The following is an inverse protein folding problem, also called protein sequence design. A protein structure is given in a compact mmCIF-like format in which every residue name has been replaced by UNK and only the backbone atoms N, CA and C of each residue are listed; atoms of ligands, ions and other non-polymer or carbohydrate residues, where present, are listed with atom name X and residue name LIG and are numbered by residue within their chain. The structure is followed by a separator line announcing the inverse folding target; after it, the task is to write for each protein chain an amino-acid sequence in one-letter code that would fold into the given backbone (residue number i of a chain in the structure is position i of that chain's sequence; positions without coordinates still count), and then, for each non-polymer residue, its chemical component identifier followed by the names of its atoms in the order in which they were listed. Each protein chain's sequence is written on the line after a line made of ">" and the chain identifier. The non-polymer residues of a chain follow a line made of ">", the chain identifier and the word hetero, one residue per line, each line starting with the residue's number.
data_IF_824916786302
#
_entry.id   IF_824916786302
#
_cell.length_a   1.000
_cell.length_b   1.000
_cell.length_c   1.000
_cell.angle_alpha   90.00
_cell.angle_beta   90.00
_cell.angle_gamma   90.00
#
_symmetry.space_group_name_H-M   'P 1'
#
loop_
_entity.id
_entity.type
_entity.pdbx_description
1 polymer ?
#
# COMPACT_ATOMS: atom_id res chain seq x y z
N UNK A 1 -43.96 -11.33 -8.10
CA UNK A 1 -42.37 -10.94 -8.41
C UNK A 1 -41.70 -9.93 -7.11
N UNK A 2 -40.69 -10.05 -6.27
CA UNK A 2 -40.20 -9.35 -5.49
C UNK A 2 -39.68 -8.35 -6.33
N UNK A 3 -39.94 -6.68 -6.71
CA UNK A 3 -38.79 -5.72 -7.29
C UNK A 3 -37.57 -5.86 -7.19
N UNK A 4 -36.50 -5.42 -7.55
CA UNK A 4 -34.79 -5.19 -7.29
C UNK A 4 -34.92 -4.30 -6.68
N UNK A 5 -35.85 -2.74 -6.84
CA UNK A 5 -35.81 -1.80 -5.53
C UNK A 5 -36.11 -2.50 -4.09
N UNK A 6 -37.14 -3.20 -4.26
CA UNK A 6 -37.85 -3.95 -2.67
C UNK A 6 -37.03 -4.65 -2.01
N UNK A 7 -35.36 -5.68 -3.00
CA UNK A 7 -34.78 -6.63 -2.74
C UNK A 7 -33.81 -5.40 -1.84
N UNK A 8 -33.06 -4.25 -2.93
CA UNK A 8 -32.56 -3.38 -2.09
C UNK A 8 -32.36 -2.79 -1.37
N UNK A 9 -33.72 -2.40 -0.89
CA UNK A 9 -34.02 -1.73 0.09
C UNK A 9 -34.07 -2.38 1.61
N UNK A 10 -34.61 -4.01 1.08
CA UNK A 10 -34.69 -5.16 2.57
C UNK A 10 -33.09 -5.32 2.70
N UNK A 11 -31.72 -5.30 2.02
CA UNK A 11 -30.63 -5.61 2.25
C UNK A 11 -29.51 -4.70 2.30
N UNK A 12 -29.50 -3.07 2.24
CA UNK A 12 -29.07 -2.18 2.21
C UNK A 12 -28.51 -1.81 3.61
N UNK A 13 -28.59 -2.74 4.77
CA UNK A 13 -28.55 -2.77 5.97
C UNK A 13 -26.79 -2.66 6.11
N UNK A 14 -26.36 -1.94 7.23
CA UNK A 14 -24.62 -2.27 7.99
C UNK A 14 -24.75 -3.51 7.69
N UNK A 15 -23.18 -4.32 7.59
CA UNK A 15 -22.81 -5.83 7.25
C UNK A 15 -21.30 -5.88 7.39
N UNK A 16 -20.71 -6.72 7.83
CA UNK A 16 -19.17 -6.72 7.82
C UNK A 16 -18.81 -6.72 6.41
N UNK A 17 -17.45 -5.68 6.90
CA UNK A 17 -16.66 -5.89 5.63
C UNK A 17 -15.59 -6.83 5.36
N UNK A 18 -16.25 -8.02 4.22
CA UNK A 18 -15.13 -8.89 3.96
C UNK A 18 -13.85 -8.69 2.79
N UNK A 19 -13.16 -8.05 3.80
CA UNK A 19 -12.15 -7.61 3.60
C UNK A 19 -10.67 -8.84 3.63
N UNK A 20 -11.10 -10.16 4.18
CA UNK A 20 -10.50 -11.28 4.59
C UNK A 20 -11.25 -12.02 5.03
N UNK A 21 -11.51 -13.50 5.42
CA UNK A 21 -11.96 -14.38 6.28
C UNK A 21 -11.02 -15.18 7.13
N UNK A 22 -10.88 -15.64 8.53
CA UNK A 22 -11.33 -14.60 8.99
C UNK A 22 -10.82 -12.48 9.42
N UNK A 23 -11.89 -12.09 9.58
CA UNK A 23 -12.33 -10.72 9.31
C UNK A 23 -11.05 -9.89 10.33
N UNK A 24 -10.70 -9.04 10.68
CA UNK A 24 -9.91 -8.22 11.15
C UNK A 24 -10.00 -7.91 12.95
N UNK A 25 -11.48 -8.14 13.14
CA UNK A 25 -11.85 -8.08 14.52
C UNK A 25 -11.64 -9.85 15.34
N UNK A 26 -11.04 -10.92 14.11
CA UNK A 26 -10.23 -11.74 15.24
C UNK A 26 -9.07 -12.18 15.08
N UNK A 27 -8.33 -10.72 15.11
CA UNK A 27 -6.81 -11.05 15.02
C UNK A 27 -6.83 -10.61 16.70
N UNK A 28 -5.80 -10.93 17.33
CA UNK A 28 -5.63 -11.52 18.85
C UNK A 28 -4.50 -11.03 19.12
N UNK A 29 -3.74 -10.56 20.04
CA UNK A 29 -2.49 -10.29 20.32
C UNK A 29 -1.91 -11.60 20.70
N UNK A 30 -2.25 -12.43 21.10
CA UNK A 30 -1.61 -14.30 21.38
C UNK A 30 -0.94 -14.34 20.11
N UNK A 31 -0.96 -14.01 18.91
CA UNK A 31 -0.41 -14.40 17.47
C UNK A 31 1.00 -13.34 17.98
N UNK A 32 2.03 -14.31 18.25
CA UNK A 32 3.37 -13.39 18.21
C UNK A 32 4.26 -13.33 17.28
N UNK A 33 5.42 -12.96 17.65
CA UNK A 33 6.95 -13.36 16.71
C UNK A 33 7.19 -14.65 16.52
N UNK A 34 6.85 -15.73 17.37
CA UNK A 34 7.10 -17.41 17.54
C UNK A 34 6.21 -17.72 16.14
N UNK A 35 5.09 -17.18 15.99
CA UNK A 35 3.77 -17.80 15.17
C UNK A 35 4.28 -17.27 13.81
N UNK A 36 4.62 -15.59 13.86
CA UNK A 36 4.86 -15.05 12.28
C UNK A 36 6.09 -15.78 11.80
N UNK A 37 7.28 -16.15 12.37
CA UNK A 37 8.40 -16.84 12.27
C UNK A 37 8.35 -17.74 11.54
N UNK A 38 7.39 -18.68 12.30
CA UNK A 38 6.84 -20.33 12.06
C UNK A 38 5.91 -20.54 10.80
N UNK A 39 5.06 -19.42 10.10
CA UNK A 39 4.20 -18.86 9.37
C UNK A 39 4.62 -18.94 8.05
N UNK A 40 6.14 -17.79 8.25
CA UNK A 40 6.76 -17.30 7.04
C UNK A 40 7.93 -18.74 6.69
N UNK A 41 8.44 -19.62 7.36
CA UNK A 41 9.21 -20.61 7.51
C UNK A 41 8.77 -21.96 6.64
N UNK A 42 7.52 -21.52 6.97
CA UNK A 42 6.60 -23.33 5.94
C UNK A 42 6.68 -23.35 4.59
N UNK A 43 7.79 -24.39 4.29
CA UNK A 43 8.02 -25.21 2.74
C UNK A 43 7.01 -24.55 2.14
N UNK A 44 7.21 -23.63 1.16
CA UNK A 44 5.95 -23.36 0.05
C UNK A 44 7.47 -22.72 -1.15
N UNK A 45 7.96 -23.91 -1.85
CA UNK A 45 8.84 -23.25 -2.92
C UNK A 45 8.12 -23.19 -4.33
N UNK A 46 7.08 -23.15 -4.78
CA UNK A 46 6.17 -23.02 -5.88
C UNK A 46 5.29 -21.68 -5.34
N UNK A 47 5.26 -21.38 -4.58
CA UNK A 47 4.11 -20.38 -4.18
C UNK A 47 5.09 -18.93 -4.19
N UNK A 48 4.54 -18.18 -4.90
CA UNK A 48 5.44 -16.72 -5.13
C UNK A 48 4.69 -15.93 -3.92
N UNK A 49 6.13 -14.72 -3.63
CA UNK A 49 5.26 -13.94 -2.76
C UNK A 49 5.09 -12.42 -3.76
N UNK A 50 3.67 -12.32 -2.70
CA UNK A 50 3.67 -11.25 -2.84
C UNK A 50 3.61 -9.76 -1.44
N UNK A 51 4.50 -9.03 -2.03
CA UNK A 51 4.73 -8.19 -0.76
C UNK A 51 3.62 -6.92 -0.83
N UNK A 52 3.68 -5.69 0.18
CA UNK A 52 3.05 -5.00 0.32
C UNK A 52 3.97 -4.30 1.54
N UNK A 53 4.07 -2.76 0.57
CA UNK A 53 4.87 -1.61 1.57
C UNK A 53 3.39 -0.17 1.94
N UNK A 54 3.68 -0.04 3.50
CA UNK A 54 2.47 0.72 3.94
C UNK A 54 3.18 2.40 3.48
N UNK A 55 3.06 3.09 3.06
CA UNK A 55 3.72 4.47 3.29
C UNK A 55 2.92 4.97 3.70
N UNK A 56 2.41 6.06 4.94
CA UNK A 56 1.51 6.03 5.73
C UNK A 56 1.22 7.69 5.14
N UNK A 57 2.28 8.26 5.01
CA UNK A 57 2.30 10.11 4.45
C UNK A 57 1.23 10.62 3.85
N UNK A 58 0.73 11.50 3.78
CA UNK A 58 0.43 12.56 3.37
C UNK A 58 0.59 13.66 3.13
N UNK A 59 0.67 14.42 2.45
CA UNK A 59 1.05 16.25 2.57
C UNK A 59 -0.62 16.64 3.25
N UNK A 60 -1.75 16.63 2.62
CA UNK A 60 -3.04 17.05 3.25
C UNK A 60 -4.11 16.04 3.96
N UNK A 61 -4.78 16.73 4.53
CA UNK A 61 -6.30 15.49 5.14
C UNK A 61 -7.17 15.67 3.95
N UNK A 62 -7.87 14.54 3.53
CA UNK A 62 -8.89 14.56 2.58
C UNK A 62 -10.13 14.16 3.60
N UNK A 63 -11.04 15.15 3.80
CA UNK A 63 -12.25 14.62 4.75
C UNK A 63 -13.10 13.64 4.76
N UNK A 64 -13.05 12.76 3.47
CA UNK A 64 -13.66 11.35 3.60
C UNK A 64 -12.93 10.24 3.67
N UNK A 65 -11.46 10.58 3.73
CA UNK A 65 -10.38 9.10 4.18
C UNK A 65 -10.50 8.42 5.34
N UNK A 66 -10.45 7.95 5.17
CA UNK A 66 -10.50 6.07 6.30
C UNK A 66 -9.27 5.44 5.96
N UNK A 67 -8.34 5.66 5.18
CA UNK A 67 -7.19 4.97 5.30
C UNK A 67 -6.25 5.33 6.53
N UNK A 68 -5.55 4.32 6.58
CA UNK A 68 -4.32 4.36 7.69
C UNK A 68 -3.66 5.30 7.26
N UNK A 69 -3.32 6.48 7.45
CA UNK A 69 -2.34 7.60 7.32
C UNK A 69 -2.09 8.91 8.28
N UNK A 70 -1.19 9.36 7.94
CA UNK A 70 -0.64 10.30 8.74
C UNK A 70 -0.52 11.64 7.77
N UNK A 71 -1.44 12.54 7.86
CA UNK A 71 -1.30 14.01 7.54
C UNK A 71 -0.17 14.64 7.95
N UNK A 72 0.55 15.27 6.92
CA UNK A 72 2.39 16.03 8.00
C UNK A 72 2.96 16.71 6.23
N UNK A 73 3.37 17.80 6.95
CA UNK A 73 4.38 18.06 5.50
C UNK A 73 5.64 18.27 6.31
N UNK A 74 5.55 17.75 7.56
CA UNK A 74 7.53 17.12 8.15
C UNK A 74 7.68 16.02 7.59
N UNK A 75 8.82 16.11 6.19
CA UNK A 75 9.31 15.54 5.52
C UNK A 75 10.30 14.23 6.10
N UNK A 76 10.82 15.13 7.08
CA UNK A 76 11.84 14.03 8.07
C UNK A 76 11.39 13.51 8.75
N UNK A 77 10.17 13.18 8.71
CA UNK A 77 9.83 12.21 9.22
C UNK A 77 9.53 10.42 8.63
N UNK A 78 9.90 10.71 7.35
CA UNK A 78 10.21 9.24 5.82
C UNK A 78 11.42 8.82 6.42
N UNK A 79 12.34 9.76 6.54
CA UNK A 79 13.74 9.18 6.95
C UNK A 79 13.82 7.90 8.24
N UNK A 80 13.22 8.06 9.08
CA UNK A 80 13.20 6.98 10.33
C UNK A 80 12.32 6.21 9.92
N UNK A 81 11.28 6.38 9.61
CA UNK A 81 10.28 5.53 8.46
C UNK A 81 10.86 4.26 7.60
N UNK A 82 11.47 4.99 6.60
CA UNK A 82 12.24 4.12 5.60
C UNK A 82 13.56 3.32 6.41
N UNK A 83 14.17 4.15 7.62
CA UNK A 83 14.95 3.26 8.27
C UNK A 83 14.15 1.81 8.79
N UNK A 84 13.15 1.98 9.56
CA UNK A 84 12.63 0.73 10.26
C UNK A 84 12.37 -0.11 9.47
N UNK A 85 11.56 0.68 8.12
CA UNK A 85 11.31 -0.40 7.38
C UNK A 85 11.94 -1.43 6.36
N UNK A 86 13.09 -0.68 6.63
CA UNK A 86 14.72 -1.98 5.81
C UNK A 86 15.07 -2.73 7.32
N UNK A 87 15.00 -2.58 8.39
CA UNK A 87 14.87 -3.57 9.43
C UNK A 87 13.69 -4.09 9.37
N UNK A 88 12.96 -4.02 9.52
CA UNK A 88 11.81 -4.98 9.28
C UNK A 88 11.97 -5.99 8.05
N UNK A 89 12.01 -5.33 6.84
CA UNK A 89 12.86 -6.31 5.60
C UNK A 89 13.92 -7.39 6.43
N UNK A 90 14.87 -6.81 6.49
CA UNK A 90 16.07 -7.65 6.76
C UNK A 90 15.56 -8.35 8.04
N UNK A 91 14.87 -8.30 8.82
CA UNK A 91 14.41 -9.73 10.01
C UNK A 91 13.78 -10.48 9.02
N UNK A 92 12.27 -9.96 8.65
CA UNK A 92 11.21 -10.69 7.81
C UNK A 92 11.85 -11.69 6.67
N UNK A 93 13.10 -11.35 6.56
CA UNK A 93 13.71 -11.85 4.88
C UNK A 93 14.37 -13.34 5.51
N UNK A 94 14.84 -13.38 6.84
CA UNK A 94 15.62 -14.08 7.68
C UNK A 94 15.05 -15.34 7.90
N UNK A 95 12.95 -15.55 7.25
CA UNK A 95 12.50 -16.68 7.92
C UNK A 95 11.91 -16.83 6.44
N UNK A 96 12.14 -15.96 5.12
CA UNK A 96 11.50 -16.60 4.12
C UNK A 96 12.08 -17.21 2.98
N UNK A 97 12.25 -18.30 2.64
CA UNK A 97 12.73 -19.16 1.72
C UNK A 97 13.02 -17.93 0.63
N UNK A 98 14.42 -18.32 0.09
CA UNK A 98 14.87 -17.12 -0.59
C UNK A 98 14.69 -17.80 -1.89
N UNK A 99 14.77 -18.73 -2.38
CA UNK A 99 14.19 -19.16 -3.66
C UNK A 99 12.43 -18.56 -3.74
N UNK A 100 11.68 -18.62 -3.26
CA UNK A 100 10.92 -17.74 -3.31
C UNK A 100 10.61 -16.10 -4.13
N UNK A 101 9.99 -16.31 -5.55
CA UNK A 101 10.50 -15.04 -6.16
C UNK A 101 9.27 -14.05 -5.77
N UNK A 102 9.43 -12.99 -5.41
CA UNK A 102 8.30 -11.86 -5.67
C UNK A 102 7.75 -11.77 -6.95
N UNK A 103 6.22 -11.82 -7.07
CA UNK A 103 5.55 -12.15 -8.20
C UNK A 103 5.02 -10.61 -8.55
N UNK A 104 4.58 -10.31 -7.19
CA UNK A 104 3.35 -9.17 -7.25
C UNK A 104 4.04 -8.04 -5.88
N UNK A 105 4.49 -6.94 -6.03
CA UNK A 105 4.74 -5.54 -4.96
C UNK A 105 4.35 -4.44 -5.13
N UNK A 106 3.21 -4.19 -4.66
CA UNK A 106 2.17 -3.04 -4.08
C UNK A 106 2.82 -2.01 -3.16
N UNK A 107 2.95 -1.02 -3.92
CA UNK A 107 2.66 0.52 -2.40
C UNK A 107 1.44 0.94 -2.50
N UNK A 108 0.97 1.16 -0.97
CA UNK A 108 -0.25 1.99 -0.52
C UNK A 108 0.20 2.48 0.66
N UNK A 109 -1.20 2.62 0.96
CA UNK A 109 -1.41 3.46 2.39
C UNK A 109 -1.89 5.09 2.63
N UNK A 110 -0.91 5.88 2.76
CA UNK A 110 -1.00 7.43 2.66
C UNK A 110 -1.06 7.59 0.93
N UNK A 111 0.14 7.84 0.80
CA UNK A 111 0.50 8.53 -0.83
C UNK A 111 1.87 7.91 -0.30
N UNK A 112 2.46 6.97 -1.16
CA UNK A 112 3.42 6.36 -1.30
C UNK A 112 4.11 7.35 -2.39
N UNK A 113 3.94 8.20 -3.58
CA UNK A 113 4.35 9.24 -3.64
C UNK A 113 4.61 10.51 -2.82
N UNK A 114 4.31 10.68 -2.12
CA UNK A 114 4.48 11.69 -0.64
C UNK A 114 6.27 11.29 -0.28
N UNK A 115 6.77 10.29 -1.10
CA UNK A 115 8.42 9.78 -0.71
C UNK A 115 8.85 10.77 -2.25
N UNK A 116 9.99 11.61 -2.15
CA UNK A 116 10.88 12.11 -2.82
C UNK A 116 11.68 10.85 -3.90
N UNK A 117 11.39 11.34 -5.28
CA UNK A 117 11.93 10.62 -6.52
C UNK A 117 13.65 9.84 -5.67
N UNK A 118 14.11 10.26 -4.74
CA UNK A 118 15.40 9.61 -4.56
C UNK A 118 15.00 8.47 -3.11
N UNK A 119 14.27 9.00 -2.47
CA UNK A 119 13.82 7.90 -1.55
C UNK A 119 12.64 6.81 -1.96
N UNK A 120 11.98 6.91 -3.47
CA UNK A 120 11.37 5.90 -4.30
C UNK A 120 12.54 5.11 -4.70
N UNK A 121 13.64 5.00 -5.51
CA UNK A 121 14.63 4.63 -5.99
C UNK A 121 15.26 3.78 -4.59
N UNK A 122 16.14 4.59 -3.11
CA UNK A 122 16.03 4.11 -2.29
C UNK A 122 15.28 3.08 -1.69
N UNK A 123 14.02 3.24 -1.31
CA UNK A 123 12.96 2.10 -0.92
C UNK A 123 12.71 0.46 -1.83
N UNK A 124 13.34 0.86 -3.05
CA UNK A 124 12.96 -0.27 -4.01
C UNK A 124 14.45 -0.67 -4.02
N UNK A 125 15.21 -0.04 -3.87
CA UNK A 125 16.64 -0.68 -3.24
C UNK A 125 16.97 -1.67 -2.51
N UNK A 126 16.48 -0.87 -1.61
CA UNK A 126 16.19 -1.71 0.20
C UNK A 126 15.17 -2.91 -0.32
N UNK A 127 14.56 -2.98 -0.83
CA UNK A 127 13.05 -4.59 -1.09
C UNK A 127 14.26 -5.37 -2.36
N UNK A 128 14.94 -4.59 -2.86
CA UNK A 128 15.71 -5.64 -3.99
C UNK A 128 16.70 -6.23 -3.31
N UNK A 129 17.96 -5.55 -1.65
CA UNK A 129 18.25 -6.00 -1.41
C UNK A 129 18.30 -7.45 -0.45
N UNK A 130 16.78 -7.02 0.10
CA UNK A 130 16.36 -8.20 0.81
C UNK A 130 15.39 -9.72 0.40
N UNK A 131 14.65 -9.13 -1.05
CA UNK A 131 13.64 -10.24 -1.82
C UNK A 131 14.64 -10.27 -3.37
N UNK A 132 14.25 -11.15 -3.89
CA UNK A 132 14.63 -11.23 -5.20
C UNK A 132 13.34 -11.35 -6.29
N UNK A 133 12.91 -10.08 -7.16
CA UNK A 133 11.75 -9.96 -7.55
C UNK A 133 11.72 -10.72 -9.08
N UNK A 134 10.90 -11.68 -9.17
CA UNK A 134 11.06 -12.18 -10.59
C UNK A 134 10.77 -10.81 -11.87
N UNK A 135 11.65 -11.55 -13.29
CA UNK A 135 11.28 -10.22 -14.05
C UNK A 135 10.20 -9.91 -14.95
N UNK A 136 8.83 -10.86 -14.47
CA UNK A 136 7.75 -10.78 -14.88
C UNK A 136 6.92 -10.02 -13.59
N UNK A 137 7.38 -9.68 -12.82
CA UNK A 137 6.38 -9.40 -11.48
C UNK A 137 5.64 -8.01 -11.65
N UNK A 138 4.31 -7.59 -11.40
CA UNK A 138 3.34 -6.77 -11.41
C UNK A 138 4.60 -5.97 -10.17
N UNK A 139 4.61 -4.75 -10.14
CA UNK A 139 5.40 -3.92 -9.37
C UNK A 139 4.41 -2.45 -9.91
N UNK A 140 3.47 -2.42 -8.32
CA UNK A 140 2.34 -1.54 -8.56
C UNK A 140 2.51 -0.76 -7.19
N UNK A 141 1.92 0.84 -7.41
CA UNK A 141 1.94 1.95 -6.56
C UNK A 141 0.81 2.11 -6.41
N UNK A 142 0.58 3.41 -5.44
CA UNK A 142 -0.81 4.08 -5.66
C UNK A 142 -0.05 5.63 -5.57
N UNK A 143 -1.13 7.02 -6.17
CA UNK A 143 -0.48 7.85 -6.41
C UNK A 143 -1.49 8.92 -6.37
N UNK A 144 -1.54 10.09 -5.75
CA UNK A 144 -2.14 11.40 -5.26
C UNK A 144 -1.61 11.95 -6.71
N UNK A 145 -2.95 12.63 -7.53
CA UNK A 145 -1.89 13.41 -8.69
C UNK A 145 -1.75 14.91 -8.68
N UNK A 146 -2.14 15.12 -6.82
CA UNK A 146 -1.81 16.58 -6.66
C UNK A 146 -0.29 17.27 -6.84
N UNK A 147 0.60 16.13 -5.79
CA UNK A 147 2.22 16.31 -5.66
C UNK A 147 3.23 15.50 -6.57
N UNK A 148 2.40 14.68 -7.65
CA UNK A 148 2.90 14.02 -8.49
C UNK A 148 3.55 14.32 -9.61
N UNK A 149 5.02 14.33 -9.69
CA UNK A 149 6.26 15.48 -10.75
C UNK A 149 6.45 14.08 -11.79
N UNK A 150 6.55 14.96 -13.08
CA UNK A 150 7.69 14.20 -13.99
C UNK A 150 8.78 13.19 -13.10
N UNK A 151 9.75 13.51 -12.41
CA UNK A 151 10.94 13.20 -11.34
C UNK A 151 10.34 11.94 -10.86
N UNK A 152 8.94 12.10 -9.97
CA UNK A 152 8.37 10.79 -9.52
C UNK A 152 7.78 9.68 -10.45
N UNK A 153 7.63 10.22 -11.68
CA UNK A 153 7.07 9.12 -12.36
C UNK A 153 8.71 8.45 -12.89
N UNK A 154 9.61 9.15 -13.27
CA UNK A 154 10.49 8.89 -14.08
C UNK A 154 11.52 7.70 -12.78
N UNK A 155 11.49 8.35 -11.41
CA UNK A 155 12.13 7.55 -10.10
C UNK A 155 11.32 6.00 -10.52
N UNK A 156 9.79 5.85 -10.50
CA UNK A 156 8.89 5.22 -10.71
C UNK A 156 9.34 3.88 -11.77
N UNK A 157 9.55 4.18 -12.66
CA UNK A 157 9.93 3.60 -13.96
C UNK A 157 11.34 2.36 -13.80
N UNK A 158 12.48 4.02 -13.51
CA UNK A 158 13.23 3.22 -13.14
C UNK A 158 13.67 2.03 -11.95
N UNK A 159 12.52 2.26 -11.21
CA UNK A 159 12.57 1.69 -10.17
C UNK A 159 12.11 -0.09 -10.62
N UNK A 160 11.23 0.17 -11.57
CA UNK A 160 10.56 -1.05 -12.17
C UNK A 160 8.94 -0.80 -12.27
N UNK A 161 8.67 -0.08 -11.86
CA UNK A 161 7.19 0.02 -11.79
C UNK A 161 6.51 -0.45 -12.70
N UNK A 162 5.34 -0.66 -13.35
CA UNK A 162 4.67 -1.21 -14.05
C UNK A 162 3.18 -0.74 -14.20
N UNK A 163 2.56 -0.16 -13.08
CA UNK A 163 1.19 -0.31 -12.94
C UNK A 163 1.12 0.80 -11.61
N UNK A 164 0.16 1.57 -12.02
CA UNK A 164 -0.38 2.51 -10.85
C UNK A 164 -1.74 2.79 -10.59
N UNK A 165 -1.84 3.63 -9.84
CA UNK A 165 -3.59 3.62 -9.10
C UNK A 165 -3.40 4.83 -9.13
N UNK A 166 -4.29 6.08 -9.57
CA UNK A 166 -4.80 7.08 -9.18
C UNK A 166 -6.04 7.48 -8.61
N UNK A 167 -5.32 8.32 -7.83
CA UNK A 167 -6.78 8.63 -6.49
C UNK A 167 -7.55 9.94 -7.18
N UNK A 168 -8.48 10.17 -8.28
CA UNK A 168 -9.14 11.14 -8.82
C UNK A 168 -9.88 11.37 -7.66
N UNK A 169 -11.02 10.37 -7.38
CA UNK A 169 -12.04 10.56 -6.63
C UNK A 169 -13.26 11.51 -7.04
N UNK A 170 -13.37 12.68 -7.58
CA UNK A 170 -14.30 13.43 -8.36
C UNK A 170 -13.48 14.57 -8.93
N UNK A 171 -14.23 14.62 -9.93
CA UNK A 171 -13.55 16.44 -10.77
C UNK A 171 -14.22 17.66 -10.56
N UNK A 172 -15.49 17.48 -9.65
CA UNK A 172 -16.60 18.57 -10.18
C UNK A 172 -15.93 19.52 -8.48
N UNK A 173 -15.46 20.79 -8.86
CA UNK A 173 -14.95 21.68 -7.98
C UNK A 173 -15.56 21.98 -6.47
N UNK A 174 -17.42 21.41 -6.51
CA UNK A 174 -17.82 21.95 -5.35
C UNK A 174 -17.63 20.47 -4.26
N UNK A 175 -17.64 19.34 -4.87
CA UNK A 175 -16.99 18.26 -4.55
C UNK A 175 -15.92 18.36 -3.91
N UNK A 176 -14.50 18.66 -4.53
CA UNK A 176 -13.56 18.84 -3.78
C UNK A 176 -13.25 19.89 -3.06
N UNK A 177 -13.94 21.05 -2.99
CA UNK A 177 -14.00 21.54 -2.47
C UNK A 177 -14.22 21.28 -0.68
N UNK A 178 -15.89 20.36 -0.46
CA UNK A 178 -16.77 19.85 0.59
C UNK A 178 -15.63 19.11 0.99
N UNK A 179 -14.76 18.49 0.26
CA UNK A 179 -13.97 17.38 0.78
C UNK A 179 -12.58 17.36 1.17
N UNK A 180 -11.97 18.62 0.92
CA UNK A 180 -10.81 19.03 1.08
C UNK A 180 -10.10 18.48 -0.10
N UNK A 181 -9.66 17.87 -0.84
CA UNK A 181 -9.35 17.53 -2.02
C UNK A 181 -9.59 18.42 -3.22
N UNK A 182 -8.72 19.88 -3.50
CA UNK A 182 -9.05 20.46 -5.00
C UNK A 182 -7.53 20.09 -5.27
N UNK A 183 -7.63 19.77 -6.73
CA UNK A 183 -6.89 19.08 -7.86
C UNK A 183 -6.94 19.48 -9.21
N UNK A 184 -6.42 19.74 -9.88
CA UNK A 184 -6.50 20.25 -11.34
C UNK A 184 -6.84 19.22 -11.99
N UNK A 185 -7.75 19.23 -12.92
CA UNK A 185 -7.94 18.62 -14.32
C UNK A 185 -7.28 17.62 -15.07
#
# INVERSE_FOLDING_TARGET
>A
MTSMLALLQKYSVAGPRYTSYPTAPYFHPDFGEADWAGALAVPAPERGLSLYAHIPFCDSLCYYCGCNMVATQDYSKTQPYLAYLDQEMARTAQWVDTRRLVRQLHWGGGTPTYLNPDDIRRLMAMMRSHFTLADDAEVSCEVDPRELTRAHLVALRESGFNRLSFGVQDMDPAVQQAVNRIQSE
#
